data_IF_553737113675
#
_entry.id   IF_553737113675
#
_cell.length_a   1.000
_cell.length_b   1.000
_cell.length_c   1.000
_cell.angle_alpha   90.00
_cell.angle_beta   90.00
_cell.angle_gamma   90.00
#
_symmetry.space_group_name_H-M   'P 1'
#
loop_
_entity.id
_entity.type
_entity.pdbx_description
1 polymer ?
#
# COMPACT_ATOMS: atom_id res chain seq x y z
N UNK A 1 25.67 -8.36 -4.89
CA UNK A 1 24.47 -7.62 -5.22
C UNK A 1 23.77 -7.86 -3.89
N UNK A 2 23.97 -6.28 -3.10
CA UNK A 2 23.58 -6.38 -2.00
C UNK A 2 22.10 -6.08 -1.91
N UNK A 3 21.35 -6.97 -1.87
CA UNK A 3 19.28 -7.03 -1.67
C UNK A 3 19.59 -5.95 -0.69
N UNK A 4 18.75 -4.70 -0.77
CA UNK A 4 18.20 -4.15 0.38
C UNK A 4 17.67 -4.94 1.59
N UNK A 5 17.74 -4.74 2.45
CA UNK A 5 17.30 -5.40 3.85
C UNK A 5 15.30 -5.46 3.26
N UNK A 6 14.73 -5.97 3.34
CA UNK A 6 13.15 -6.58 4.11
C UNK A 6 12.78 -5.36 4.71
N UNK A 7 12.16 -4.25 4.81
CA UNK A 7 11.43 -3.71 5.39
C UNK A 7 10.44 -3.77 5.94
N UNK A 8 9.07 -3.12 6.47
CA UNK A 8 8.27 -3.80 6.72
C UNK A 8 7.53 -2.53 6.39
N UNK A 9 6.54 -2.51 5.80
CA UNK A 9 5.28 -0.56 5.27
C UNK A 9 3.89 -1.51 5.71
N UNK A 10 3.33 -0.09 6.44
CA UNK A 10 1.82 -0.32 6.52
C UNK A 10 1.17 0.25 5.53
N UNK A 11 0.29 -0.83 4.58
CA UNK A 11 -0.10 -0.10 3.06
C UNK A 11 -1.72 -0.30 3.71
N UNK A 12 -1.78 1.10 3.23
CA UNK A 12 -3.46 1.20 3.05
C UNK A 12 -4.21 1.66 1.49
N UNK A 13 -4.82 0.43 1.31
CA UNK A 13 -5.21 0.35 0.01
C UNK A 13 -6.73 0.43 0.11
N UNK A 14 -7.29 1.66 -0.83
CA UNK A 14 -9.00 2.27 -1.26
C UNK A 14 -9.00 2.13 -2.35
N UNK A 15 -10.56 1.90 -2.43
CA UNK A 15 -11.26 2.23 -3.85
C UNK A 15 -11.52 4.35 -3.01
N UNK A 16 -12.28 4.73 -5.12
CA UNK A 16 -12.36 6.02 -4.86
C UNK A 16 -13.71 6.47 -5.65
N UNK A 17 -14.26 6.16 -4.57
CA UNK A 17 -15.83 7.36 -5.45
C UNK A 17 -15.58 7.68 -7.13
N UNK A 18 -16.54 8.39 -7.70
CA UNK A 18 -16.15 9.20 -9.22
C UNK A 18 -15.74 10.74 -8.83
N UNK A 19 -15.87 10.72 -7.58
CA UNK A 19 -16.04 12.54 -7.18
C UNK A 19 -14.07 11.78 -6.35
N UNK A 20 -13.42 11.31 -6.31
CA UNK A 20 -12.57 10.90 -5.34
C UNK A 20 -12.32 10.71 -3.90
N UNK A 21 -13.36 10.29 -3.21
CA UNK A 21 -13.32 10.42 -2.07
C UNK A 21 -13.41 8.49 -1.85
N UNK A 22 -12.76 7.96 -0.41
CA UNK A 22 -11.99 7.06 -0.06
C UNK A 22 -13.75 6.38 0.23
N UNK A 23 -14.00 5.20 -0.03
CA UNK A 23 -15.21 4.84 0.14
C UNK A 23 -14.92 3.25 1.40
N UNK A 24 -13.98 2.62 0.64
CA UNK A 24 -13.54 1.31 1.36
C UNK A 24 -12.20 1.07 1.20
N UNK A 25 -11.44 1.28 2.55
CA UNK A 25 -9.90 1.14 2.72
C UNK A 25 -9.87 -0.23 3.68
N UNK A 26 -8.31 -0.47 3.44
CA UNK A 26 -7.80 -1.21 4.43
C UNK A 26 -6.85 -1.89 4.39
N UNK A 27 -5.99 -2.46 5.77
CA UNK A 27 -4.94 -1.99 5.50
C UNK A 27 -4.28 -3.37 6.27
N UNK A 28 -2.71 -3.34 5.39
CA UNK A 28 -2.03 -4.53 5.74
C UNK A 28 -0.51 -3.94 5.97
N UNK A 29 0.25 -4.97 6.84
CA UNK A 29 1.69 -5.06 7.10
C UNK A 29 2.25 -6.14 5.67
N UNK A 30 3.42 -5.03 4.72
CA UNK A 30 3.62 -5.93 3.65
C UNK A 30 5.07 -5.91 4.01
N UNK A 31 6.33 -6.81 3.98
CA UNK A 31 7.54 -6.72 3.94
C UNK A 31 7.98 -6.51 2.49
N UNK A 32 8.60 -5.33 2.25
CA UNK A 32 9.63 -5.09 0.87
C UNK A 32 10.61 -4.81 1.15
N UNK A 33 11.30 -4.24 0.00
CA UNK A 33 12.37 -3.67 -0.43
C UNK A 33 12.95 -2.21 -0.08
N UNK A 34 11.37 -1.71 -0.85
CA UNK A 34 10.91 -0.27 -1.08
C UNK A 34 9.68 -0.29 -0.45
N UNK A 35 8.82 1.25 -0.61
CA UNK A 35 7.51 1.48 -0.28
C UNK A 35 6.72 1.25 -1.94
N UNK A 36 7.15 1.24 -2.96
CA UNK A 36 6.70 0.95 -4.16
C UNK A 36 6.80 -0.25 -4.58
N UNK A 37 7.57 -1.27 -3.78
CA UNK A 37 7.28 -2.96 -3.98
C UNK A 37 6.07 -2.92 -2.96
N UNK A 38 5.87 -2.22 -1.54
CA UNK A 38 5.24 -3.10 -0.77
C UNK A 38 3.44 -2.06 -0.97
N UNK A 39 4.00 -1.00 -2.25
CA UNK A 39 2.19 -0.61 -2.88
C UNK A 39 1.94 -1.35 -4.08
N UNK A 40 3.06 -2.06 -4.58
CA UNK A 40 2.42 -2.90 -6.49
C UNK A 40 2.50 -4.40 -5.44
N UNK A 41 3.14 -4.59 -4.36
CA UNK A 41 2.34 -6.40 -3.68
C UNK A 41 1.01 -6.00 -2.97
N UNK A 42 0.55 -4.81 -2.47
CA UNK A 42 -1.21 -4.61 -2.18
C UNK A 42 -1.41 -4.59 -3.07
N UNK A 43 -1.56 -3.99 -4.68
CA UNK A 43 -2.02 -3.50 -5.76
C UNK A 43 -2.12 -4.64 -6.46
N UNK A 44 -1.51 -5.49 -6.54
CA UNK A 44 -0.87 -6.70 -7.57
C UNK A 44 -1.43 -7.72 -6.85
N UNK A 45 -1.45 -8.26 -5.36
CA UNK A 45 -1.69 -9.36 -4.84
C UNK A 45 -3.69 -9.16 -5.45
N UNK A 46 -4.10 -9.99 -6.54
CA UNK A 46 -5.01 -10.32 -6.70
C UNK A 46 -6.41 -10.66 -5.97
N UNK A 47 -6.01 -10.57 -4.75
CA UNK A 47 -6.48 -10.71 -3.36
C UNK A 47 -7.50 -9.82 -2.66
N UNK A 48 -7.63 -8.56 -3.33
CA UNK A 48 -8.26 -7.35 -2.39
C UNK A 48 -9.31 -6.74 -3.20
N UNK A 49 -9.80 -7.67 -3.95
CA UNK A 49 -11.54 -7.23 -4.46
C UNK A 49 -12.34 -6.82 -2.97
N UNK A 50 -13.13 -5.69 -3.23
CA UNK A 50 -14.13 -5.07 -2.37
C UNK A 50 -15.12 -4.75 -2.92
N UNK A 51 -15.97 -5.87 -3.06
CA UNK A 51 -17.43 -5.48 -3.75
C UNK A 51 -17.09 -5.59 -5.26
N UNK A 52 -16.23 -6.46 -5.70
CA UNK A 52 -16.03 -6.40 -7.35
C UNK A 52 -14.79 -5.54 -8.04
N UNK A 53 -14.86 -4.70 -7.42
CA UNK A 53 -13.58 -3.57 -7.63
C UNK A 53 -12.31 -3.62 -6.93
N UNK A 54 -11.32 -3.50 -7.99
CA UNK A 54 -9.85 -3.60 -8.11
C UNK A 54 -9.61 -2.59 -7.35
N UNK A 55 -8.64 -2.12 -6.20
CA UNK A 55 -8.23 -1.05 -5.72
C UNK A 55 -7.02 -0.94 -6.46
N UNK A 56 -7.76 0.65 -6.88
CA UNK A 56 -6.33 1.48 -7.82
C UNK A 56 -5.18 2.14 -6.79
N UNK A 57 -5.56 2.39 -5.35
CA UNK A 57 -4.76 3.00 -5.26
C UNK A 57 -4.51 2.45 -3.65
N UNK A 58 -3.04 2.75 -3.59
CA UNK A 58 -2.16 2.04 -2.32
C UNK A 58 -1.33 3.67 -1.59
N UNK A 59 -1.90 4.07 0.07
CA UNK A 59 -1.12 4.79 0.64
C UNK A 59 0.03 3.56 1.48
N UNK A 60 1.25 4.09 1.28
CA UNK A 60 1.90 3.69 2.39
C UNK A 60 2.88 4.28 2.86
N UNK A 61 3.57 3.67 4.32
CA UNK A 61 3.70 4.44 5.13
C UNK A 61 4.98 3.38 5.44
N UNK A 62 5.86 3.78 5.42
CA UNK A 62 7.20 3.39 6.19
C UNK A 62 7.46 3.84 7.76
N UNK A 63 7.40 2.51 8.28
CA UNK A 63 7.63 2.41 9.74
C UNK A 63 8.71 2.08 10.12
N UNK A 64 9.73 3.14 10.68
CA UNK A 64 10.86 2.72 11.68
C UNK A 64 10.93 1.94 12.28
N UNK A 65 12.20 1.63 12.94
CA UNK A 65 12.61 0.80 13.96
C UNK A 65 11.92 0.76 15.22
N UNK A 66 11.42 1.81 15.30
CA UNK A 66 10.65 2.42 16.52
C UNK A 66 9.27 2.19 16.58
N UNK A 67 8.57 2.04 15.00
CA UNK A 67 7.46 1.72 15.02
C UNK A 67 6.84 3.36 14.82
N UNK A 68 7.52 4.51 15.02
CA UNK A 68 7.21 6.08 14.29
C UNK A 68 6.93 5.99 12.78
N UNK A 69 6.16 6.33 12.15
CA UNK A 69 5.39 6.66 10.91
C UNK A 69 6.29 7.80 10.45
N UNK A 70 6.95 7.62 9.40
CA UNK A 70 7.96 8.13 8.55
C UNK A 70 8.10 8.93 7.73
N UNK A 71 7.13 8.36 6.64
CA UNK A 71 7.09 8.29 5.27
C UNK A 71 5.51 7.99 4.77
N UNK A 72 5.03 8.86 4.22
CA UNK A 72 3.43 7.94 3.76
C UNK A 72 3.62 8.79 2.19
N UNK A 73 3.47 7.58 1.26
CA UNK A 73 3.86 7.63 -0.28
C UNK A 73 1.83 7.57 -0.81
N UNK A 74 1.49 8.35 -1.49
CA UNK A 74 0.30 7.45 -2.24
C UNK A 74 0.82 6.84 -3.71
N UNK A 75 0.66 5.80 -4.02
CA UNK A 75 0.83 4.95 -5.37
C UNK A 75 -1.06 4.56 -5.83
N UNK A 76 -0.99 4.86 -7.05
CA UNK A 76 -2.26 4.42 -8.50
C UNK A 76 -1.70 3.75 -9.18
N UNK A 77 -2.48 2.85 -9.45
CA UNK A 77 -2.23 2.01 -11.26
C UNK A 77 -3.45 2.90 -11.48
N UNK A 78 -3.16 3.26 -12.94
CA UNK A 78 -3.37 4.24 -14.06
C UNK A 78 -4.13 3.22 -15.05
#
# INVERSE_FOLDING_TARGET
MTEAPLQQFQVESFNTDPEGRSQQSDVCLVFAHSPKAAAMKALNEDLHEIGNVRRRRARVTGLDAIGQRRVTTLYSQL
#
